data_IF_145406819891
#
_entry.id   IF_145406819891
#
_cell.length_a   1.000
_cell.length_b   1.000
_cell.length_c   1.000
_cell.angle_alpha   90.00
_cell.angle_beta   90.00
_cell.angle_gamma   90.00
#
_symmetry.space_group_name_H-M   'P 1'
#
loop_
_entity.id
_entity.type
_entity.pdbx_description
1 polymer ?
#
# COMPACT_ATOMS: atom_id res chain seq x y z
N UNK A 1 -37.74 -32.77 18.65
CA UNK A 1 -38.85 -31.23 18.29
C UNK A 1 -38.14 -30.51 19.19
N UNK A 2 -36.83 -30.19 18.42
CA UNK A 2 -36.07 -29.00 19.19
C UNK A 2 -36.97 -27.89 18.97
N UNK A 3 -36.68 -26.82 20.00
CA UNK A 3 -36.96 -25.57 20.01
C UNK A 3 -35.76 -24.73 19.46
N UNK A 4 -35.35 -24.06 18.65
CA UNK A 4 -34.31 -22.89 18.51
C UNK A 4 -34.67 -21.91 19.54
N UNK A 5 -34.18 -21.78 20.65
CA UNK A 5 -34.13 -20.71 21.36
C UNK A 5 -33.77 -19.42 20.51
N UNK A 6 -34.72 -18.52 20.37
CA UNK A 6 -34.10 -17.20 19.62
C UNK A 6 -33.81 -16.16 20.56
N UNK A 7 -32.48 -15.29 20.14
CA UNK A 7 -31.64 -14.55 21.15
C UNK A 7 -32.23 -13.93 21.26
N UNK A 8 -33.49 -13.49 21.34
CA UNK A 8 -34.17 -11.97 21.84
C UNK A 8 -35.66 -12.47 22.85
N UNK A 9 -35.81 -11.64 23.80
CA UNK A 9 -37.35 -11.44 24.58
C UNK A 9 -38.09 -10.48 24.30
N UNK A 10 -39.06 -10.97 24.32
CA UNK A 10 -40.40 -10.05 23.83
C UNK A 10 -41.13 -9.25 25.48
N UNK A 11 -41.08 -7.67 25.73
CA UNK A 11 -41.58 -8.20 26.33
C UNK A 11 -43.42 -8.24 26.62
N UNK A 12 -43.84 -8.80 27.55
CA UNK A 12 -45.34 -9.19 27.72
C UNK A 12 -46.15 -8.50 27.78
N UNK A 13 -45.92 -6.99 28.43
CA UNK A 13 -46.91 -5.53 28.41
C UNK A 13 -47.12 -4.84 27.07
N UNK A 14 -45.75 -4.51 26.37
CA UNK A 14 -45.38 -3.49 24.97
C UNK A 14 -45.45 -4.27 23.51
N UNK A 15 -45.12 -5.93 23.78
CA UNK A 15 -44.96 -6.52 22.52
C UNK A 15 -43.51 -6.12 21.68
N UNK A 16 -42.73 -5.21 22.54
CA UNK A 16 -41.53 -4.93 21.93
C UNK A 16 -40.46 -6.40 21.99
N UNK A 17 -39.32 -6.77 20.96
CA UNK A 17 -38.55 -7.25 20.88
C UNK A 17 -36.93 -6.41 20.99
N UNK A 18 -36.16 -7.64 22.00
CA UNK A 18 -35.20 -7.00 22.53
C UNK A 18 -34.11 -8.29 22.43
N UNK A 19 -32.75 -7.95 21.65
CA UNK A 19 -31.54 -8.45 22.20
C UNK A 19 -31.07 -8.64 23.41
N UNK A 20 -30.91 -9.95 23.39
CA UNK A 20 -29.91 -9.35 24.95
C UNK A 20 -28.48 -10.51 24.79
N UNK A 21 -27.61 -9.84 25.94
CA UNK A 21 -25.96 -10.90 25.81
C UNK A 21 -26.58 -11.89 26.87
N UNK A 22 -25.97 -13.28 26.79
CA UNK A 22 -25.81 -13.81 27.88
C UNK A 22 -25.35 -13.46 29.52
N UNK A 23 -24.47 -12.59 29.27
CA UNK A 23 -24.45 -12.00 30.87
C UNK A 23 -25.68 -11.28 31.32
N UNK A 24 -26.46 -11.24 31.07
CA UNK A 24 -27.76 -10.57 31.48
C UNK A 24 -29.05 -11.67 31.96
N UNK A 25 -28.22 -13.47 31.79
CA UNK A 25 -28.99 -14.77 32.02
C UNK A 25 -29.78 -14.26 33.32
N UNK A 26 -30.92 -14.62 33.63
CA UNK A 26 -31.19 -14.80 35.29
C UNK A 26 -31.48 -12.82 35.34
N UNK A 27 -31.01 -12.38 35.17
CA UNK A 27 -31.08 -11.12 35.51
C UNK A 27 -32.74 -10.01 35.66
N UNK A 28 -32.98 -9.08 36.25
CA UNK A 28 -34.33 -8.78 35.66
C UNK A 28 -33.98 -7.65 34.64
N UNK A 29 -34.58 -7.45 33.66
CA UNK A 29 -34.22 -5.93 32.73
C UNK A 29 -35.71 -5.12 32.63
N UNK A 30 -34.92 -3.71 32.54
CA UNK A 30 -36.12 -2.58 32.42
C UNK A 30 -36.70 -2.55 30.97
N UNK A 31 -38.01 -2.85 30.77
CA UNK A 31 -38.45 -2.82 29.34
C UNK A 31 -38.50 -0.96 29.60
N UNK A 32 -38.28 -0.50 27.91
CA UNK A 32 -38.51 0.65 27.58
C UNK A 32 -40.30 1.08 28.28
N UNK A 33 -41.16 0.40 28.33
CA UNK A 33 -42.70 0.85 28.82
C UNK A 33 -42.24 1.15 30.43
N UNK A 34 -41.30 0.56 31.51
CA UNK A 34 -40.78 0.85 32.49
C UNK A 34 -41.40 -0.67 33.07
N UNK A 35 -41.91 -1.43 32.94
CA UNK A 35 -42.18 -3.11 33.63
C UNK A 35 -40.73 -3.65 33.34
N UNK A 36 -41.02 -4.65 34.09
CA UNK A 36 -39.71 -5.79 34.46
C UNK A 36 -39.69 -6.68 34.09
N UNK A 37 -39.06 -6.98 33.27
CA UNK A 37 -38.84 -8.25 32.40
C UNK A 37 -37.73 -9.52 33.09
N UNK A 38 -38.04 -10.69 33.00
CA UNK A 38 -37.18 -11.76 34.10
C UNK A 38 -36.60 -12.12 32.63
N UNK A 39 -35.14 -12.23 32.32
CA UNK A 39 -34.28 -12.69 31.15
C UNK A 39 -33.93 -14.29 32.03
N UNK A 40 -34.58 -15.48 30.86
CA UNK A 40 -34.16 -16.75 31.01
C UNK A 40 -33.01 -17.19 32.00
N UNK A 41 -32.75 -17.94 33.03
CA UNK A 41 -31.52 -18.27 33.43
C UNK A 41 -30.41 -18.93 32.56
N UNK A 42 -31.45 -19.84 31.53
CA UNK A 42 -30.05 -20.27 30.61
C UNK A 42 -29.91 -19.62 29.05
N UNK A 43 -28.93 -19.27 29.31
CA UNK A 43 -28.14 -18.79 28.03
C UNK A 43 -28.35 -19.75 27.31
N UNK A 44 -29.15 -18.97 25.92
CA UNK A 44 -28.60 -20.11 24.70
C UNK A 44 -27.02 -20.07 24.55
N UNK A 45 -26.94 -21.61 24.93
CA UNK A 45 -25.08 -21.83 23.99
C UNK A 45 -25.28 -21.45 23.20
N UNK A 46 -24.10 -20.86 22.79
CA UNK A 46 -23.63 -20.70 21.50
C UNK A 46 -22.94 -21.69 21.01
N UNK A 47 -23.71 -22.88 20.24
CA UNK A 47 -23.07 -23.63 19.48
C UNK A 47 -21.93 -23.14 18.61
N UNK A 48 -20.82 -22.49 19.15
CA UNK A 48 -20.20 -22.03 18.14
C UNK A 48 -20.18 -22.93 17.38
N UNK A 49 -20.59 -22.57 16.32
CA UNK A 49 -20.12 -23.74 14.88
C UNK A 49 -18.84 -24.38 14.88
N UNK A 50 -19.09 -25.40 15.10
CA UNK A 50 -18.34 -26.05 15.26
C UNK A 50 -16.95 -25.52 13.66
N UNK A 51 -16.11 -25.50 14.44
CA UNK A 51 -14.66 -25.22 13.47
C UNK A 51 -14.91 -26.30 12.69
N UNK A 52 -16.09 -26.51 11.05
CA UNK A 52 -15.82 -27.07 10.22
C UNK A 52 -14.55 -26.51 9.41
N UNK A 53 -13.63 -27.10 10.02
CA UNK A 53 -12.51 -27.84 8.89
C UNK A 53 -13.18 -28.21 7.59
N UNK A 54 -13.56 -27.39 6.69
CA UNK A 54 -13.47 -27.81 5.47
C UNK A 54 -12.37 -28.48 4.98
N UNK A 55 -12.96 -29.54 5.45
CA UNK A 55 -11.90 -30.55 4.10
C UNK A 55 -12.56 -30.50 3.36
N UNK A 56 -12.28 -29.60 2.58
CA UNK A 56 -12.17 -29.05 0.96
C UNK A 56 -11.71 -30.25 0.50
N UNK A 57 -12.83 -31.34 0.28
CA UNK A 57 -12.60 -32.24 -0.98
C UNK A 57 -12.01 -31.84 -2.15
N UNK A 58 -11.28 -32.34 -3.28
CA UNK A 58 -10.58 -32.08 -4.28
C UNK A 58 -11.72 -31.82 -4.93
N UNK A 59 -12.34 -30.31 -5.29
CA UNK A 59 -13.16 -29.96 -6.04
C UNK A 59 -12.45 -30.04 -7.68
N UNK A 60 -12.82 -31.31 -8.02
CA UNK A 60 -12.05 -30.76 -9.37
C UNK A 60 -12.99 -29.91 -10.00
N UNK A 61 -11.74 -29.01 -10.06
CA UNK A 61 -12.04 -27.26 -10.51
C UNK A 61 -12.50 -27.46 -12.41
N UNK A 62 -12.44 -28.42 -13.13
CA UNK A 62 -12.72 -28.78 -14.44
C UNK A 62 -14.40 -28.65 -14.03
N UNK A 63 -15.19 -29.08 -13.92
CA UNK A 63 -17.00 -29.16 -13.57
C UNK A 63 -17.51 -28.04 -12.94
N UNK A 64 -17.01 -26.70 -12.51
CA UNK A 64 -17.52 -25.86 -12.05
C UNK A 64 -17.71 -24.82 -13.57
N UNK A 65 -19.12 -24.81 -13.86
CA UNK A 65 -19.85 -24.17 -14.63
C UNK A 65 -18.71 -22.32 -14.91
N UNK A 66 -18.20 -22.40 -16.41
CA UNK A 66 -17.64 -21.19 -16.10
C UNK A 66 -18.63 -19.76 -15.75
N UNK A 67 -17.67 -19.24 -15.06
CA UNK A 67 -18.71 -17.35 -14.21
C UNK A 67 -19.39 -17.00 -15.20
N UNK A 68 -20.78 -16.89 -14.73
CA UNK A 68 -21.53 -16.15 -15.74
C UNK A 68 -20.84 -14.78 -16.50
N UNK A 69 -20.47 -14.82 -17.43
CA UNK A 69 -19.26 -13.91 -18.35
C UNK A 69 -20.25 -12.46 -17.87
N UNK A 70 -19.42 -11.56 -17.26
CA UNK A 70 -20.43 -10.39 -16.84
C UNK A 70 -20.34 -9.74 -18.07
N UNK A 71 -21.70 -9.65 -18.02
CA UNK A 71 -22.00 -8.92 -19.66
C UNK A 71 -21.32 -7.30 -19.87
N UNK A 72 -20.77 -7.84 -20.85
CA UNK A 72 -19.33 -6.80 -21.01
C UNK A 72 -19.77 -5.05 -20.69
N UNK A 73 -19.26 -4.42 -20.49
CA UNK A 73 -19.58 -2.76 -19.91
C UNK A 73 -19.68 -2.46 -21.68
N UNK A 74 -20.91 -1.72 -21.54
CA UNK A 74 -21.80 -1.20 -23.15
C UNK A 74 -21.56 0.29 -22.84
N UNK A 75 -21.10 1.19 -24.02
CA UNK A 75 -21.02 2.51 -23.85
C UNK A 75 -22.03 3.28 -23.70
N UNK A 76 -22.80 4.37 -22.88
CA UNK A 76 -23.49 4.55 -22.33
C UNK A 76 -23.96 5.42 -24.03
N UNK A 77 -23.41 6.20 -24.70
CA UNK A 77 -23.59 6.83 -25.76
C UNK A 77 -24.39 5.84 -27.60
N UNK A 78 -23.74 4.55 -27.29
CA UNK A 78 -23.27 4.07 -28.81
C UNK A 78 -23.44 2.40 -28.17
N UNK A 79 -23.74 2.19 -27.34
CA UNK A 79 -23.92 0.38 -27.13
C UNK A 79 -23.08 0.02 -27.18
N UNK A 80 -22.03 0.04 -28.28
CA UNK A 80 -21.18 -1.00 -28.34
C UNK A 80 -20.11 -1.08 -26.93
N UNK A 81 -19.77 -2.46 -27.25
CA UNK A 81 -19.04 -3.72 -26.05
C UNK A 81 -17.20 -2.40 -25.98
N UNK A 82 -17.49 -2.26 -24.72
CA UNK A 82 -16.35 -1.50 -23.97
C UNK A 82 -15.22 -2.89 -23.62
N UNK A 83 -13.69 -2.82 -23.71
CA UNK A 83 -12.98 -3.16 -22.74
C UNK A 83 -12.80 -2.75 -21.48
N UNK A 84 -13.47 -3.58 -20.19
CA UNK A 84 -12.96 -2.60 -18.68
C UNK A 84 -11.56 -2.13 -18.49
N UNK A 85 -12.06 -0.77 -18.26
CA UNK A 85 -10.83 0.19 -17.90
C UNK A 85 -10.45 1.45 -18.89
N UNK A 86 -11.19 0.87 -19.96
CA UNK A 86 -11.10 1.83 -21.24
C UNK A 86 -11.93 3.15 -20.93
N UNK A 87 -11.18 4.58 -20.37
CA UNK A 87 -11.80 5.56 -20.19
C UNK A 87 -13.18 6.53 -21.25
N UNK A 88 -12.67 6.29 -22.71
CA UNK A 88 -12.94 6.58 -24.05
C UNK A 88 -13.40 5.42 -25.01
N UNK A 89 -14.65 5.72 -25.38
CA UNK A 89 -15.09 4.51 -26.04
C UNK A 89 -14.58 5.16 -27.78
N UNK A 90 -13.98 3.85 -28.23
CA UNK A 90 -13.30 4.05 -29.67
C UNK A 90 -14.01 4.10 -30.94
N UNK A 91 -15.22 3.98 -30.63
CA UNK A 91 -16.24 3.61 -31.62
C UNK A 91 -17.12 5.02 -31.82
N UNK A 92 -17.60 5.78 -30.69
CA UNK A 92 -18.28 6.91 -30.96
C UNK A 92 -17.16 7.97 -29.79
N UNK A 93 -16.27 8.03 -29.42
CA UNK A 93 -15.28 9.22 -28.73
C UNK A 93 -16.13 9.92 -27.41
N UNK A 94 -16.97 8.56 -26.86
CA UNK A 94 -17.64 8.70 -25.22
C UNK A 94 -16.39 8.78 -24.43
N UNK A 95 -16.85 9.95 -23.35
CA UNK A 95 -15.39 9.56 -22.41
C UNK A 95 -16.75 9.21 -21.00
N UNK A 96 -16.06 7.75 -20.34
CA UNK A 96 -17.41 7.58 -19.35
C UNK A 96 -16.78 8.19 -17.70
N UNK A 97 -15.64 8.69 -17.61
CA UNK A 97 -15.39 9.52 -16.19
C UNK A 97 -16.11 10.53 -16.39
N UNK A 98 -15.97 11.81 -17.75
CA UNK A 98 -16.25 13.37 -18.37
C UNK A 98 -18.07 12.93 -18.27
N UNK A 99 -18.44 11.81 -18.30
CA UNK A 99 -19.73 11.69 -18.98
C UNK A 99 -20.37 12.46 -20.09
N UNK A 100 -19.47 12.69 -21.42
CA UNK A 100 -20.02 13.80 -22.51
C UNK A 100 -18.84 13.20 -23.35
N UNK A 101 -19.59 13.09 -24.83
CA UNK A 101 -18.85 13.22 -26.25
C UNK A 101 -17.94 14.34 -26.05
N UNK A 102 -16.51 14.13 -26.18
CA UNK A 102 -15.27 14.78 -26.64
C UNK A 102 -15.61 15.22 -27.77
N UNK A 103 -15.48 16.40 -28.18
CA UNK A 103 -15.45 17.29 -29.88
C UNK A 103 -14.06 16.24 -30.18
N UNK A 104 -14.23 15.45 -30.99
CA UNK A 104 -13.82 14.79 -31.80
C UNK A 104 -12.84 15.96 -32.81
N UNK A 105 -11.87 16.72 -32.86
CA UNK A 105 -10.76 17.22 -33.44
C UNK A 105 -10.99 16.01 -35.00
N UNK A 106 -11.18 16.13 -35.67
CA UNK A 106 -11.29 15.35 -37.16
C UNK A 106 -9.81 16.52 -37.53
N UNK A 107 -8.72 16.37 -37.53
CA UNK A 107 -7.66 16.68 -38.09
C UNK A 107 -6.95 15.71 -38.33
N UNK A 108 -6.92 14.82 -39.18
CA UNK A 108 -5.36 13.83 -39.69
C UNK A 108 -5.95 14.48 -41.11
N UNK A 109 -5.18 15.08 -41.67
CA UNK A 109 -4.70 15.47 -43.00
C UNK A 109 -2.87 15.27 -42.79
N UNK A 110 -2.29 14.76 -43.57
CA UNK A 110 -0.94 14.45 -44.15
C UNK A 110 -0.68 12.97 -44.21
N UNK A 111 -0.99 12.53 -45.20
CA UNK A 111 -0.08 12.64 -46.92
C UNK A 111 1.20 12.29 -46.35
N UNK A 112 1.98 11.92 -47.46
CA UNK A 112 3.41 11.51 -47.78
C UNK A 112 4.58 11.92 -48.38
N UNK A 113 5.24 12.68 -48.02
CA UNK A 113 6.34 12.32 -48.69
C UNK A 113 8.09 11.88 -48.63
N UNK A 114 8.11 10.98 -49.15
CA UNK A 114 9.62 10.17 -49.38
C UNK A 114 10.63 11.15 -49.74
N UNK A 115 11.85 11.09 -49.41
CA UNK A 115 13.31 10.98 -50.13
C UNK A 115 14.30 11.20 -48.70
N UNK A 116 15.45 10.66 -49.03
CA UNK A 116 16.27 10.29 -50.26
C UNK A 116 17.56 10.57 -48.67
N UNK A 117 18.69 9.41 -49.58
CA UNK A 117 20.01 9.02 -49.14
C UNK A 117 21.06 10.71 -48.84
N UNK A 118 21.59 10.85 -48.18
CA UNK A 118 23.15 10.23 -48.70
C UNK A 118 24.27 9.68 -47.35
N UNK A 119 25.85 9.26 -47.31
CA UNK A 119 26.22 8.32 -46.68
C UNK A 119 27.79 9.43 -46.09
N UNK A 120 27.90 8.57 -44.89
CA UNK A 120 29.43 8.75 -44.46
C UNK A 120 30.31 9.84 -44.65
N UNK A 121 31.03 10.52 -43.77
CA UNK A 121 32.15 11.08 -43.21
C UNK A 121 33.45 10.51 -42.65
N UNK A 122 34.23 9.49 -42.85
CA UNK A 122 35.76 8.84 -42.22
C UNK A 122 36.28 9.85 -42.43
N UNK A 123 36.71 10.63 -41.22
CA UNK A 123 37.79 10.99 -40.78
C UNK A 123 39.41 10.19 -40.68
N UNK A 124 40.33 10.06 -41.39
CA UNK A 124 41.50 9.28 -40.96
C UNK A 124 42.41 10.49 -40.33
N UNK A 125 43.16 9.85 -39.56
CA UNK A 125 44.30 10.59 -39.05
C UNK A 125 44.89 12.03 -39.69
N UNK A 126 45.51 12.77 -38.83
CA UNK A 126 47.52 13.67 -38.34
C UNK A 126 47.76 13.05 -37.82
N UNK A 127 48.78 12.05 -37.68
CA UNK A 127 49.69 11.49 -36.71
C UNK A 127 50.70 12.55 -36.50
N UNK A 128 50.72 13.60 -35.61
CA UNK A 128 51.95 14.70 -34.93
C UNK A 128 52.95 14.05 -35.42
N UNK A 129 54.31 13.68 -35.77
CA UNK A 129 55.16 13.57 -34.97
C UNK A 129 56.24 14.51 -34.46
N UNK A 130 56.32 14.40 -33.13
CA UNK A 130 56.90 15.54 -32.42
C UNK A 130 57.03 15.74 -31.02
N UNK A 131 57.49 14.79 -30.47
CA UNK A 131 57.61 14.36 -28.84
C UNK A 131 58.44 13.72 -28.08
N UNK A 132 59.86 13.83 -28.83
CA UNK A 132 60.54 12.57 -27.98
C UNK A 132 61.15 13.33 -26.63
N UNK A 133 60.96 14.92 -27.25
CA UNK A 133 61.83 15.29 -25.85
C UNK A 133 60.91 15.30 -24.63
N UNK A 134 58.96 15.55 -24.97
CA UNK A 134 58.42 15.22 -23.46
C UNK A 134 58.16 13.88 -22.99
N UNK A 135 58.56 12.91 -23.65
CA UNK A 135 58.50 11.56 -22.89
C UNK A 135 59.47 11.03 -21.63
N UNK A 136 60.07 12.10 -21.11
CA UNK A 136 61.09 11.74 -20.05
C UNK A 136 60.69 12.73 -18.72
N UNK A 137 60.10 14.14 -19.26
CA UNK A 137 59.50 14.48 -18.14
C UNK A 137 58.13 14.55 -17.01
N UNK A 138 56.90 13.58 -18.35
CA UNK A 138 55.91 12.92 -17.93
C UNK A 138 55.75 11.83 -17.03
N UNK A 139 57.69 11.06 -17.24
CA UNK A 139 57.79 10.00 -16.00
C UNK A 139 57.73 10.38 -14.94
N UNK A 140 57.97 11.66 -14.03
CA UNK A 140 58.45 11.97 -13.00
C UNK A 140 57.06 12.48 -12.69
N UNK A 141 56.20 13.36 -13.61
CA UNK A 141 54.95 13.54 -13.49
C UNK A 141 53.98 12.76 -13.07
N UNK A 142 53.83 11.91 -13.96
CA UNK A 142 53.06 10.57 -13.29
C UNK A 142 53.12 9.84 -12.34
N UNK A 143 54.75 9.67 -11.90
CA UNK A 143 54.85 9.02 -10.35
C UNK A 143 54.37 9.76 -9.78
N UNK A 144 54.67 11.09 -9.66
CA UNK A 144 53.89 11.94 -8.19
C UNK A 144 52.57 11.92 -8.21
N UNK A 145 52.19 11.88 -9.75
CA UNK A 145 50.03 11.79 -9.18
C UNK A 145 49.80 10.46 -9.33
N UNK A 146 51.00 9.27 -9.06
CA UNK A 146 50.11 8.12 -8.65
C UNK A 146 50.66 8.12 -6.96
N UNK A 147 51.57 8.47 -6.50
CA UNK A 147 51.77 9.15 -5.22
C UNK A 147 50.46 9.63 -4.46
N UNK A 148 50.22 10.57 -5.04
CA UNK A 148 49.07 11.37 -4.35
C UNK A 148 47.71 10.39 -4.50
N UNK A 149 47.94 10.02 -5.73
CA UNK A 149 46.03 9.19 -6.01
C UNK A 149 46.29 8.00 -5.03
N UNK A 150 47.14 7.38 -4.58
CA UNK A 150 47.08 6.32 -3.60
C UNK A 150 47.20 6.66 -2.21
N UNK A 151 47.83 8.33 -2.25
CA UNK A 151 47.38 8.87 -0.48
C UNK A 151 46.00 8.96 0.00
N UNK A 152 45.35 9.62 -1.63
CA UNK A 152 43.66 9.85 -1.60
C UNK A 152 42.98 8.52 -0.96
N UNK A 153 43.31 7.80 -2.14
CA UNK A 153 42.83 6.06 -1.62
C UNK A 153 42.56 5.94 -0.31
N UNK A 154 43.66 6.03 0.16
CA UNK A 154 44.19 5.60 1.11
C UNK A 154 43.65 5.72 2.25
N UNK A 155 43.38 7.43 2.58
CA UNK A 155 42.69 8.33 3.56
C UNK A 155 41.61 8.09 3.40
N UNK A 156 40.83 8.26 2.05
CA UNK A 156 39.26 7.88 1.78
C UNK A 156 38.74 6.58 2.03
N UNK A 157 39.49 5.50 1.64
CA UNK A 157 39.10 4.20 2.69
C UNK A 157 39.59 4.18 3.98
N UNK A 158 39.98 4.70 4.97
CA UNK A 158 40.53 5.05 6.09
C UNK A 158 39.36 5.93 6.54
N UNK A 159 38.34 6.96 6.04
CA UNK A 159 37.77 7.49 6.66
C UNK A 159 36.20 6.60 6.66
N UNK A 160 36.27 5.57 5.14
CA UNK A 160 34.90 4.83 4.64
C UNK A 160 34.86 3.44 5.39
N UNK A 161 36.29 3.27 5.98
CA UNK A 161 36.32 1.71 6.68
C UNK A 161 36.03 2.52 8.27
N UNK A 162 36.44 4.00 8.67
CA UNK A 162 36.36 3.87 10.60
C UNK A 162 34.87 4.44 10.21
N UNK A 163 34.30 5.16 9.48
CA UNK A 163 32.60 4.73 9.36
C UNK A 163 31.86 3.80 9.17
N UNK A 164 32.41 2.92 8.53
CA UNK A 164 31.58 1.72 8.23
C UNK A 164 31.92 0.25 9.35
N UNK A 165 33.10 0.38 10.36
CA UNK A 165 33.58 0.25 11.38
C UNK A 165 33.04 0.67 12.65
N UNK A 166 32.56 2.03 12.65
CA UNK A 166 32.15 2.66 14.09
C UNK A 166 30.44 2.20 14.47
N UNK A 167 30.20 1.63 13.69
CA UNK A 167 28.93 0.91 13.68
C UNK A 167 27.48 2.21 14.01
N UNK A 168 27.54 2.78 12.73
CA UNK A 168 27.04 4.08 12.54
C UNK A 168 25.47 4.04 13.50
N UNK A 169 25.46 4.20 14.90
CA UNK A 169 23.71 4.99 15.14
C UNK A 169 23.99 6.41 15.07
N UNK A 170 23.38 6.32 13.53
CA UNK A 170 22.86 7.65 13.23
C UNK A 170 21.83 8.06 14.22
N UNK A 171 22.35 8.59 15.40
CA UNK A 171 21.31 8.80 16.43
C UNK A 171 21.47 10.34 16.32
N UNK A 172 20.75 10.63 15.02
CA UNK A 172 20.04 11.76 14.93
C UNK A 172 18.82 11.49 15.76
N UNK A 173 18.87 12.48 16.83
CA UNK A 173 17.26 12.13 18.04
C UNK A 173 16.39 12.11 16.99
N UNK A 174 15.65 10.93 17.58
CA UNK A 174 14.05 10.57 16.63
C UNK A 174 13.39 11.82 16.47
N UNK A 175 13.03 12.09 15.59
CA UNK A 175 12.23 12.84 14.99
C UNK A 175 10.51 12.43 15.26
N UNK A 176 9.53 13.17 15.89
CA UNK A 176 8.33 12.55 15.78
C UNK A 176 8.21 11.57 16.30
N UNK A 177 7.69 10.45 15.66
CA UNK A 177 7.26 9.20 16.45
C UNK A 177 8.43 8.02 16.23
N UNK A 178 9.22 8.07 15.22
CA UNK A 178 10.53 7.51 15.07
C UNK A 178 11.15 6.24 15.68
N UNK A 179 11.06 6.55 16.94
CA UNK A 179 11.77 5.94 18.16
C UNK A 179 11.14 4.75 18.45
N UNK A 180 9.36 5.04 18.34
CA UNK A 180 8.31 4.84 18.28
C UNK A 180 8.08 3.49 17.79
N UNK A 181 8.64 3.78 16.26
CA UNK A 181 8.61 3.19 14.98
C UNK A 181 9.38 1.70 14.88
N UNK A 182 10.67 2.67 15.54
CA UNK A 182 11.71 1.49 15.25
C UNK A 182 11.85 0.70 16.55
N UNK A 183 11.25 0.90 17.77
CA UNK A 183 10.46 0.47 18.60
C UNK A 183 10.17 -0.81 18.19
N UNK A 184 8.47 -0.45 17.59
CA UNK A 184 7.76 -1.49 17.52
C UNK A 184 8.12 -2.82 15.90
N UNK A 185 9.06 -2.08 15.12
CA UNK A 185 9.31 -2.82 13.75
C UNK A 185 10.39 -3.86 14.76
N UNK A 186 11.15 -3.63 16.05
CA UNK A 186 12.28 -4.76 16.63
C UNK A 186 11.32 -5.64 17.60
N UNK A 187 9.94 -5.31 17.98
CA UNK A 187 9.70 -5.73 19.43
C UNK A 187 8.25 -6.30 18.78
N UNK A 188 7.39 -6.27 17.80
CA UNK A 188 6.51 -6.37 17.08
C UNK A 188 6.96 -7.05 15.75
N UNK A 189 8.04 -7.54 15.35
CA UNK A 189 8.32 -8.08 14.19
C UNK A 189 8.26 -7.43 13.19
N UNK A 190 8.25 -6.17 13.00
CA UNK A 190 7.28 -5.40 11.89
C UNK A 190 8.03 -5.43 10.07
N UNK A 191 7.34 -6.54 9.49
CA UNK A 191 7.36 -7.02 7.95
C UNK A 191 6.86 -5.90 6.94
N UNK A 192 7.43 -5.78 5.77
CA UNK A 192 6.60 -5.34 5.24
C UNK A 192 5.57 -5.50 4.68
N UNK A 193 4.85 -4.63 4.24
CA UNK A 193 3.05 -4.69 4.66
C UNK A 193 3.00 -6.09 3.34
N UNK A 194 3.25 -5.58 2.00
CA UNK A 194 2.99 -6.80 0.89
C UNK A 194 3.21 -8.28 1.14
N UNK A 195 4.75 -8.05 2.18
CA UNK A 195 5.28 -9.60 2.24
C UNK A 195 4.34 -10.23 3.32
N UNK A 196 3.74 -8.90 4.64
CA UNK A 196 3.22 -9.89 5.91
C UNK A 196 2.01 -10.15 5.22
N UNK A 197 1.11 -9.78 4.40
CA UNK A 197 -0.23 -10.22 3.61
C UNK A 197 -0.16 -11.36 3.12
N UNK A 198 1.25 -11.48 2.02
CA UNK A 198 1.24 -12.64 1.60
C UNK A 198 1.28 -13.64 2.22
N UNK A 199 2.49 -13.60 3.46
CA UNK A 199 2.39 -14.84 4.39
C UNK A 199 1.34 -15.77 4.74
N UNK A 200 0.23 -15.27 4.99
CA UNK A 200 -1.04 -15.61 5.61
C UNK A 200 -2.18 -15.37 5.02
N UNK A 201 -3.27 -16.28 4.74
CA UNK A 201 -4.64 -15.83 3.97
C UNK A 201 -5.62 -14.91 4.90
N UNK A 202 -5.47 -15.38 5.98
CA UNK A 202 -5.98 -14.57 6.84
C UNK A 202 -5.65 -13.15 7.65
N UNK A 203 -4.26 -12.80 7.17
CA UNK A 203 -3.96 -11.32 7.34
C UNK A 203 -4.83 -10.89 6.42
N UNK A 204 -5.01 -9.13 7.36
CA UNK A 204 -5.97 -8.09 7.36
C UNK A 204 -5.48 -6.87 8.39
N UNK A 205 -5.53 -5.61 7.29
CA UNK A 205 -5.16 -3.88 8.11
C UNK A 205 -6.42 -4.29 8.32
N UNK A 206 -6.92 -3.78 9.58
CA UNK A 206 -8.01 -3.85 10.40
C UNK A 206 -9.22 -2.58 9.39
N UNK A 207 -10.38 -3.54 9.70
CA UNK A 207 -11.30 -3.00 8.85
C UNK A 207 -11.59 -3.08 7.57
N UNK A 208 -10.53 -4.10 6.77
CA UNK A 208 -10.62 -4.03 5.38
C UNK A 208 -10.70 -5.73 4.85
N UNK A 209 -10.70 -6.03 4.11
CA UNK A 209 -10.65 -7.17 3.54
C UNK A 209 -8.91 -7.57 2.98
N UNK A 210 -8.33 -8.50 2.73
CA UNK A 210 -7.21 -8.75 2.35
C UNK A 210 -6.68 -7.60 1.00
N UNK A 211 -7.92 -7.53 -0.29
CA UNK A 211 -7.51 -7.20 -1.08
C UNK A 211 -7.34 -5.80 -0.86
N UNK A 212 -8.72 -4.91 -0.08
CA UNK A 212 -9.11 -3.87 0.20
C UNK A 212 -7.40 -3.24 0.65
N UNK A 213 -6.76 -4.12 1.49
CA UNK A 213 -5.58 -4.10 2.27
C UNK A 213 -4.49 -4.09 1.19
N UNK A 214 -4.21 -4.65 -0.15
CA UNK A 214 -3.06 -4.90 -0.46
C UNK A 214 -3.48 -3.12 -1.36
N UNK A 215 -4.93 -3.20 -1.77
CA UNK A 215 -5.06 -1.77 -2.91
C UNK A 215 -4.90 -0.78 -1.41
N UNK A 216 -4.61 -0.73 -0.58
CA UNK A 216 -4.18 0.41 0.39
C UNK A 216 -2.92 0.95 0.24
N UNK A 217 -1.74 -0.61 0.56
CA UNK A 217 -0.54 -0.50 0.25
C UNK A 217 -0.10 0.14 -1.21
N UNK A 218 -0.41 -0.17 -2.39
CA UNK A 218 -0.40 0.10 -3.46
C UNK A 218 -0.94 1.88 -3.44
N UNK A 219 -1.97 2.04 -2.97
CA UNK A 219 -2.00 4.13 -2.78
C UNK A 219 -0.66 4.50 -2.26
N UNK A 220 -0.07 3.85 -0.52
CA UNK A 220 0.44 4.07 -0.28
C UNK A 220 1.85 4.71 -0.88
N UNK A 221 2.20 3.75 -1.79
CA UNK A 221 3.62 3.11 -2.71
C UNK A 221 3.13 4.59 -3.61
N UNK A 222 1.74 4.22 -4.49
CA UNK A 222 2.10 5.58 -5.74
C UNK A 222 2.19 6.94 -5.13
N UNK A 223 0.96 7.09 -3.65
CA UNK A 223 1.92 8.32 -2.65
C UNK A 223 2.92 8.96 -2.78
N UNK A 224 4.26 7.84 -2.71
CA UNK A 224 5.66 8.09 -2.51
C UNK A 224 6.08 7.59 -1.31
N UNK A 225 5.62 6.51 -0.39
CA UNK A 225 5.95 5.96 0.73
C UNK A 225 7.09 4.79 -0.28
N UNK A 226 8.10 5.56 0.66
CA UNK A 226 9.34 4.18 -0.43
C UNK A 226 9.31 2.84 0.68
N UNK A 227 8.36 2.69 2.12
CA UNK A 227 8.73 1.22 2.49
C UNK A 227 6.90 1.38 3.23
N UNK A 228 6.27 0.42 3.38
CA UNK A 228 4.86 -0.12 4.43
C UNK A 228 5.76 -1.01 5.11
N UNK A 229 5.15 -0.42 6.48
CA UNK A 229 5.65 -1.90 7.29
C UNK A 229 4.44 -1.71 7.89
N UNK A 230 3.86 -3.50 7.69
CA UNK A 230 2.72 -3.89 9.12
C UNK A 230 3.51 -4.54 10.36
N UNK A 231 2.27 -4.38 11.23
CA UNK A 231 2.50 -4.88 12.72
C UNK A 231 1.62 -6.48 12.98
N UNK A 232 2.05 -6.73 13.77
CA UNK A 232 1.21 -8.00 14.75
C UNK A 232 0.95 -9.21 13.83
N UNK A 233 -0.25 -9.83 14.23
CA UNK A 233 -0.34 -10.98 14.44
C UNK A 233 -1.22 -11.46 12.41
N UNK A 234 -2.14 -11.44 12.97
CA UNK A 234 -3.44 -11.92 11.73
C UNK A 234 -4.29 -10.39 11.98
N UNK A 235 -3.75 -9.28 12.36
CA UNK A 235 -4.67 -7.79 12.00
C UNK A 235 -3.70 -7.06 12.51
N UNK A 236 -2.91 -6.36 11.57
CA UNK A 236 -2.53 -4.70 12.08
C UNK A 236 -3.62 -3.85 12.17
N UNK A 237 -3.38 -3.40 13.15
CA UNK A 237 -3.93 -2.58 13.89
C UNK A 237 -3.22 -1.15 13.57
N UNK A 238 -2.43 -0.72 13.06
CA UNK A 238 -0.85 0.09 13.18
C UNK A 238 -0.22 -0.26 11.72
N UNK A 239 0.25 0.52 11.00
CA UNK A 239 0.97 0.51 9.67
C UNK A 239 2.44 1.65 9.67
N UNK A 240 3.47 1.60 9.51
CA UNK A 240 4.25 2.52 9.52
C UNK A 240 4.51 3.04 7.95
N UNK A 241 4.63 4.02 7.41
CA UNK A 241 5.07 4.73 6.34
C UNK A 241 6.41 5.38 6.18
N UNK A 242 7.58 4.46 5.56
CA UNK A 242 8.76 5.22 5.40
C UNK A 242 8.74 6.13 4.49
N UNK A 243 8.78 7.37 4.98
CA UNK A 243 8.77 8.70 4.08
C UNK A 243 9.58 9.27 3.11
N UNK A 244 9.38 9.75 1.98
CA UNK A 244 9.98 10.16 1.29
C UNK A 244 10.70 11.21 1.05
N UNK A 245 12.26 11.29 0.48
CA UNK A 245 13.12 12.22 0.28
C UNK A 245 12.30 13.88 -0.47
N UNK A 246 11.33 13.70 -1.10
CA UNK A 246 10.50 14.11 -1.87
C UNK A 246 9.50 15.35 -1.16
N UNK A 247 9.97 16.29 -0.80
CA UNK A 247 9.14 17.00 -0.16
C UNK A 247 7.36 17.41 -0.47
N UNK A 248 7.21 17.38 -1.68
CA UNK A 248 5.82 17.64 -2.07
C UNK A 248 5.05 15.77 -2.12
N UNK A 249 5.93 14.86 -2.16
CA UNK A 249 5.10 13.44 -1.92
C UNK A 249 5.25 13.49 -0.43
N UNK A 250 5.61 13.69 0.37
CA UNK A 250 5.84 13.95 1.72
C UNK A 250 4.60 14.49 2.54
N UNK A 251 4.40 15.63 1.57
CA UNK A 251 3.19 16.49 2.27
C UNK A 251 1.75 15.74 1.94
N UNK A 252 2.14 15.08 0.82
CA UNK A 252 0.57 14.27 -0.01
C UNK A 252 0.09 13.32 1.12
N UNK A 253 1.35 12.35 1.76
CA UNK A 253 1.00 11.36 2.81
C UNK A 253 0.72 12.18 4.30
N UNK A 254 0.97 12.86 4.49
CA UNK A 254 0.70 13.86 5.64
C UNK A 254 -1.08 14.67 5.44
N UNK A 255 -1.20 15.06 4.58
CA UNK A 255 -2.55 15.22 3.96
C UNK A 255 -3.35 13.90 4.22
N UNK A 256 -2.65 13.16 3.59
CA UNK A 256 -4.09 11.98 3.38
C UNK A 256 -4.26 11.30 4.98
N UNK A 257 -2.98 10.95 6.00
CA UNK A 257 -3.44 11.00 7.01
C UNK A 257 -4.22 11.49 7.79
N UNK A 258 -3.98 13.30 7.67
CA UNK A 258 -4.91 13.91 8.56
C UNK A 258 -6.12 13.65 8.24
N UNK A 259 -6.47 13.31 6.66
CA UNK A 259 -8.15 13.38 6.69
C UNK A 259 -8.46 12.35 7.32
N UNK A 260 -7.75 10.71 7.60
CA UNK A 260 -8.18 9.92 7.88
C UNK A 260 -8.00 9.59 8.88
N UNK A 261 -7.18 10.16 9.56
CA UNK A 261 -7.11 10.62 11.25
C UNK A 261 -8.18 11.53 11.88
N UNK A 262 -8.56 12.71 11.26
CA UNK A 262 -9.42 13.44 11.14
C UNK A 262 -10.97 12.59 11.54
N UNK A 263 -11.23 11.71 10.45
CA UNK A 263 -12.63 10.90 10.05
C UNK A 263 -12.28 9.46 11.24
N UNK A 264 -11.34 9.48 12.11
CA UNK A 264 -11.77 8.88 13.65
C UNK A 264 -11.30 9.54 14.84
N UNK A 265 -11.18 10.24 14.68
CA UNK A 265 -11.03 11.67 15.99
C UNK A 265 -9.54 11.16 16.63
N UNK A 266 -8.93 10.52 15.84
CA UNK A 266 -7.51 10.99 16.11
C UNK A 266 -6.70 12.04 15.93
N UNK A 267 -5.18 12.17 16.66
CA UNK A 267 -4.88 13.67 16.06
C UNK A 267 -3.93 13.33 15.23
N UNK A 268 -4.20 14.27 13.94
CA UNK A 268 -2.73 14.25 12.84
C UNK A 268 -1.32 14.60 13.50
N UNK A 269 -0.44 13.66 12.61
CA UNK A 269 0.78 14.13 12.91
C UNK A 269 1.20 15.59 12.34
N UNK A 270 2.46 15.83 13.05
CA UNK A 270 2.98 17.27 12.35
C UNK A 270 4.51 16.45 11.61
N UNK A 271 4.59 17.38 10.77
CA UNK A 271 5.65 16.94 9.76
C UNK A 271 7.04 17.81 10.48
N UNK A 272 7.85 16.99 11.65
CA UNK A 272 8.79 17.47 12.09
C UNK A 272 10.40 17.44 11.27
N UNK A 273 10.02 16.59 9.61
CA UNK A 273 11.44 15.88 9.52
C UNK A 273 11.21 14.47 9.82
N UNK A 274 10.56 13.62 10.43
CA UNK A 274 10.40 12.34 10.69
C UNK A 274 11.23 11.29 9.65
N UNK A 275 11.47 10.16 9.65
CA UNK A 275 11.62 9.57 9.31
C UNK A 275 10.49 8.35 8.23
N UNK A 276 9.48 8.24 9.52
CA UNK A 276 8.40 7.29 9.68
C UNK A 276 6.90 8.06 10.18
N UNK A 277 6.18 7.83 9.15
CA UNK A 277 4.63 8.34 9.73
C UNK A 277 3.61 7.18 9.97
N UNK A 278 3.50 6.88 11.50
CA UNK A 278 2.41 6.24 12.10
C UNK A 278 1.13 6.17 11.68
N UNK A 279 0.63 5.40 10.68
CA UNK A 279 -0.84 5.47 10.41
C UNK A 279 -2.04 4.39 11.57
N UNK A 280 -2.70 4.90 12.09
CA UNK A 280 -3.37 3.83 12.76
C UNK A 280 -4.68 3.52 11.62
N UNK A 281 -5.25 2.04 11.77
CA UNK A 281 -6.32 1.75 10.84
C UNK A 281 -7.62 1.72 12.05
N UNK A 282 -8.64 1.77 11.09
CA UNK A 282 -10.48 1.97 11.67
C UNK A 282 -10.49 0.29 12.01
N UNK A 283 -11.32 0.48 13.26
CA UNK A 283 -11.66 -0.85 13.94
C UNK A 283 -13.28 -0.71 13.00
#
# INVERSE_FOLDING_TARGET
>A
MSQAQSNSITCPFCNRQYNWKPDLAGRRVKCKCGNVIAVPDVAPMYEQPAEDTYDVGEVDLADLPPPPVASGYRCPSCRNPMEPGTRQCLNCGFDVKAGKKGAVASKVTGAAAAAAAAPRAIGYATAKRGDAAKAMEQKNLIKQATLFVGAIVLVGGAIFAMRFLSGGKSATPGLGEDDTVIAMIKDENGTEAKKWLSDHPGRMLAGTTRSQAEYRVDQWYKMGATKVVAFGGLMSMTVALELPADPAKRKELFDWEKKWHTEMDIKPSVDVGQKYLLIRMRL
#
